data_IF_439523481203
#
_entry.id   IF_439523481203
#
_cell.length_a   1.000
_cell.length_b   1.000
_cell.length_c   1.000
_cell.angle_alpha   90.00
_cell.angle_beta   90.00
_cell.angle_gamma   90.00
#
_symmetry.space_group_name_H-M   'P 1'
#
loop_
_entity.id
_entity.type
_entity.pdbx_description
1 polymer ?
#
# COMPACT_ATOMS: atom_id res chain seq x y z
N UNK A 1 50.74 -12.62 -36.57
CA UNK A 1 51.75 -12.29 -35.75
C UNK A 1 51.33 -11.23 -35.02
N UNK A 2 51.91 -11.08 -33.69
CA UNK A 2 51.45 -9.98 -32.52
C UNK A 2 50.05 -9.74 -32.06
N UNK A 3 50.06 -10.09 -30.51
CA UNK A 3 50.69 -10.81 -29.57
C UNK A 3 50.76 -9.56 -28.38
N UNK A 4 50.12 -9.68 -27.01
CA UNK A 4 50.27 -8.59 -26.04
C UNK A 4 49.41 -7.73 -25.90
N UNK A 5 48.89 -7.34 -24.56
CA UNK A 5 49.19 -7.42 -23.07
C UNK A 5 48.06 -8.18 -22.35
N UNK A 6 48.29 -8.28 -20.72
CA UNK A 6 47.51 -9.10 -19.93
C UNK A 6 47.59 -8.00 -18.89
N UNK A 7 46.95 -7.89 -17.69
CA UNK A 7 46.99 -7.45 -16.22
C UNK A 7 46.35 -6.11 -16.32
N UNK A 8 45.67 -6.15 -14.88
CA UNK A 8 45.83 -6.57 -13.46
C UNK A 8 44.19 -6.68 -12.70
N UNK A 9 43.17 -8.00 -12.29
CA UNK A 9 44.26 -7.68 -10.56
C UNK A 9 43.64 -6.34 -9.51
N UNK A 10 42.67 -6.26 -9.04
CA UNK A 10 41.95 -5.38 -8.42
C UNK A 10 41.40 -6.19 -7.15
N UNK A 11 41.79 -6.90 -6.30
CA UNK A 11 41.34 -7.39 -5.00
C UNK A 11 41.52 -5.95 -3.71
N UNK A 12 40.40 -6.68 -2.82
CA UNK A 12 40.19 -5.66 -1.53
C UNK A 12 39.09 -4.46 -1.53
N UNK A 13 38.25 -4.11 -0.92
CA UNK A 13 38.07 -4.55 0.81
C UNK A 13 36.83 -4.76 1.10
N UNK A 14 36.95 -5.70 2.21
CA UNK A 14 35.56 -5.20 2.96
C UNK A 14 35.55 -4.64 3.84
N UNK A 15 34.76 -3.79 4.44
CA UNK A 15 34.49 -2.67 5.48
C UNK A 15 32.80 -3.39 6.23
N UNK A 16 32.85 -4.04 6.93
CA UNK A 16 31.60 -3.94 7.37
C UNK A 16 31.80 -3.00 8.39
N UNK A 17 30.47 -1.93 8.61
CA UNK A 17 30.18 -0.90 10.27
C UNK A 17 28.55 -0.57 9.68
N UNK A 18 28.31 -1.49 11.05
CA UNK A 18 27.52 -1.19 11.90
C UNK A 18 25.73 -0.45 11.86
N UNK A 19 25.41 -1.27 12.61
CA UNK A 19 23.82 -1.51 13.04
C UNK A 19 23.81 -0.59 13.76
N UNK A 20 23.57 0.42 13.99
CA UNK A 20 23.04 1.87 15.23
C UNK A 20 21.00 1.60 15.54
N UNK A 21 21.26 0.25 16.14
CA UNK A 21 20.07 -0.10 16.75
C UNK A 21 19.26 1.46 17.07
N UNK A 22 18.33 1.67 16.98
CA UNK A 22 18.12 3.01 17.89
C UNK A 22 16.86 2.47 19.02
N UNK A 23 17.12 1.76 20.21
CA UNK A 23 16.14 1.49 21.03
C UNK A 23 15.37 2.69 21.86
N UNK A 24 14.51 2.98 21.54
CA UNK A 24 13.85 3.57 22.00
C UNK A 24 13.43 2.78 23.81
N UNK A 25 14.07 3.31 24.88
CA UNK A 25 13.51 3.13 25.78
C UNK A 25 12.13 3.81 25.80
N UNK A 26 11.15 3.63 26.37
CA UNK A 26 10.24 4.19 27.13
C UNK A 26 10.09 3.91 28.39
N UNK A 27 10.85 4.99 29.44
CA UNK A 27 10.11 5.14 30.30
C UNK A 27 8.50 5.10 31.10
N UNK A 28 8.09 4.14 31.50
CA UNK A 28 6.77 4.11 31.78
C UNK A 28 7.20 4.64 33.35
N UNK A 29 6.51 6.00 33.58
CA UNK A 29 6.28 6.78 34.88
C UNK A 29 5.49 5.86 35.87
N UNK A 30 5.72 5.35 36.52
CA UNK A 30 4.82 4.13 37.52
C UNK A 30 4.16 5.46 38.46
N UNK A 31 2.93 5.45 38.06
CA UNK A 31 1.46 6.39 38.75
C UNK A 31 1.24 5.45 39.77
N UNK A 32 1.47 6.06 40.86
CA UNK A 32 0.89 5.08 42.51
C UNK A 32 -0.72 5.15 42.39
N UNK A 33 -1.38 4.10 42.97
CA UNK A 33 -2.35 4.03 42.97
C UNK A 33 -2.91 4.79 43.82
N UNK A 34 -4.56 5.40 43.65
CA UNK A 34 -4.85 6.65 44.83
C UNK A 34 -5.73 5.62 45.80
N UNK A 35 -4.90 5.58 47.01
CA UNK A 35 -5.42 4.91 48.36
C UNK A 35 -6.38 5.75 48.82
N UNK A 36 -7.80 5.03 49.55
CA UNK A 36 -8.87 5.34 49.95
C UNK A 36 -8.77 6.53 50.80
N UNK A 37 -9.67 7.66 50.76
CA UNK A 37 -10.11 8.85 51.47
C UNK A 37 -11.73 8.60 51.98
N UNK A 38 -12.41 8.27 52.62
CA UNK A 38 -13.81 8.06 52.70
C UNK A 38 -14.59 9.58 52.36
N UNK A 39 -16.20 8.86 52.75
CA UNK A 39 -17.25 9.49 52.77
C UNK A 39 -17.90 11.11 53.07
N UNK A 40 -18.50 11.60 52.72
CA UNK A 40 -19.73 12.03 52.80
C UNK A 40 -21.07 12.31 51.76
N UNK A 41 -22.48 11.51 52.34
CA UNK A 41 -23.58 11.72 51.48
C UNK A 41 -23.90 13.43 51.13
N UNK A 42 -24.82 13.62 50.08
CA UNK A 42 -25.43 14.64 49.69
C UNK A 42 -26.35 13.92 48.30
N UNK A 43 -27.62 14.68 48.70
CA UNK A 43 -29.40 13.64 48.09
C UNK A 43 -29.64 14.19 47.00
N UNK A 44 -30.13 13.85 45.92
CA UNK A 44 -30.59 14.19 44.66
C UNK A 44 -30.61 15.26 44.02
N UNK A 45 -31.62 15.72 42.98
CA UNK A 45 -32.41 14.68 41.79
C UNK A 45 -31.81 14.49 40.18
N UNK A 46 -32.52 13.94 39.58
CA UNK A 46 -32.27 13.00 38.24
C UNK A 46 -32.46 14.98 37.04
N UNK A 47 -31.23 14.37 36.13
CA UNK A 47 -31.25 14.52 34.72
C UNK A 47 -30.94 13.73 33.62
N UNK A 48 -31.87 13.33 32.38
CA UNK A 48 -31.90 12.82 31.59
C UNK A 48 -30.04 13.21 30.55
N UNK A 49 -29.40 12.41 30.17
CA UNK A 49 -28.22 12.49 29.32
C UNK A 49 -27.14 11.51 28.85
N UNK A 50 -27.82 10.83 28.01
CA UNK A 50 -26.98 9.76 26.95
C UNK A 50 -25.92 8.67 26.84
N UNK A 51 -25.45 8.07 26.24
CA UNK A 51 -24.48 7.22 25.83
C UNK A 51 -22.89 7.96 25.69
N UNK A 52 -22.74 7.85 26.44
CA UNK A 52 -20.51 8.19 26.27
C UNK A 52 -20.11 7.17 25.31
N UNK A 53 -20.52 7.14 23.99
CA UNK A 53 -20.14 6.39 22.92
C UNK A 53 -18.64 6.79 22.45
N UNK A 54 -17.91 6.14 22.78
CA UNK A 54 -16.43 5.63 22.23
C UNK A 54 -15.20 6.82 22.02
N UNK A 55 -14.14 6.86 22.65
CA UNK A 55 -13.10 7.90 21.83
C UNK A 55 -13.04 7.30 20.61
N UNK A 56 -13.01 9.03 19.32
CA UNK A 56 -12.50 8.74 18.57
C UNK A 56 -10.86 9.91 18.43
N UNK A 57 -10.09 8.67 18.74
CA UNK A 57 -8.70 9.22 18.39
C UNK A 57 -8.15 8.77 17.22
N UNK A 58 -7.96 9.56 16.53
CA UNK A 58 -7.41 9.05 15.15
C UNK A 58 -7.57 10.05 14.80
N UNK A 59 -5.84 10.89 14.42
CA UNK A 59 -5.38 11.26 13.12
C UNK A 59 -6.02 11.99 12.30
N UNK A 60 -5.81 13.30 12.87
CA UNK A 60 -5.88 15.10 11.74
C UNK A 60 -5.74 14.75 10.49
N UNK A 61 -6.57 14.02 9.64
CA UNK A 61 -6.29 14.37 8.43
C UNK A 61 -7.11 13.68 7.23
N UNK A 62 -8.00 12.50 8.03
CA UNK A 62 -9.09 12.27 7.54
C UNK A 62 -10.20 13.24 7.14
N UNK A 63 -9.85 14.30 6.35
CA UNK A 63 -10.57 15.09 5.67
C UNK A 63 -12.08 13.85 5.04
N UNK A 64 -13.10 14.89 5.22
CA UNK A 64 -14.59 14.05 5.16
C UNK A 64 -14.75 14.30 3.75
N UNK A 65 -14.03 13.27 3.06
CA UNK A 65 -13.65 12.60 1.75
C UNK A 65 -15.39 12.19 1.11
N UNK A 66 -16.16 11.32 2.08
CA UNK A 66 -17.08 10.50 2.02
C UNK A 66 -18.13 11.90 2.01
N UNK A 67 -18.39 13.01 2.07
CA UNK A 67 -19.39 14.06 2.41
C UNK A 67 -19.13 14.49 0.51
N UNK A 68 -18.32 14.65 0.05
CA UNK A 68 -18.33 15.60 -1.22
C UNK A 68 -18.24 14.52 -2.13
N UNK A 69 -19.47 15.01 -2.80
CA UNK A 69 -20.65 14.01 -4.13
C UNK A 69 -19.62 13.95 -5.37
N UNK A 70 -18.52 14.49 -5.36
CA UNK A 70 -17.76 13.69 -6.56
C UNK A 70 -16.92 12.58 -6.32
N UNK A 71 -16.35 12.41 -4.93
CA UNK A 71 -16.27 11.45 -4.08
C UNK A 71 -17.14 9.61 -4.35
N UNK A 72 -18.63 10.43 -3.76
CA UNK A 72 -19.86 9.33 -3.46
C UNK A 72 -19.81 9.05 -4.89
N UNK A 73 -19.60 9.84 -5.93
CA UNK A 73 -20.64 9.28 -7.32
C UNK A 73 -18.86 8.79 -8.29
N UNK A 74 -18.02 8.87 -7.76
CA UNK A 74 -16.81 8.21 -8.27
C UNK A 74 -17.36 6.95 -8.89
N UNK A 75 -17.49 5.99 -7.91
CA UNK A 75 -17.77 4.56 -8.35
C UNK A 75 -19.16 4.35 -9.08
N UNK A 76 -19.87 5.55 -9.30
CA UNK A 76 -21.32 5.42 -9.46
C UNK A 76 -21.78 4.72 -11.02
N UNK A 77 -22.71 3.55 -11.25
CA UNK A 77 -23.00 2.49 -12.59
C UNK A 77 -21.29 2.12 -12.89
N UNK A 78 -20.39 1.90 -12.18
CA UNK A 78 -19.50 0.93 -12.38
C UNK A 78 -19.69 -0.41 -11.68
N UNK A 79 -18.88 -1.40 -12.96
CA UNK A 79 -18.67 -2.51 -12.17
C UNK A 79 -18.17 -3.05 -10.67
N UNK A 80 -18.07 -3.85 -9.77
CA UNK A 80 -17.59 -3.80 -9.12
C UNK A 80 -15.77 -4.32 -9.64
N UNK A 81 -15.04 -3.91 -8.70
CA UNK A 81 -13.41 -3.63 -9.67
C UNK A 81 -12.27 -2.96 -8.75
N UNK A 82 -11.09 -2.51 -9.04
CA UNK A 82 -10.29 -1.87 -8.95
C UNK A 82 -9.94 -1.20 -9.76
N UNK A 83 -9.66 0.57 -9.49
CA UNK A 83 -9.48 1.48 -10.67
C UNK A 83 -8.73 2.94 -10.41
N UNK A 84 -8.04 3.35 -10.56
CA UNK A 84 -7.00 4.29 -10.92
C UNK A 84 -7.58 5.16 -10.81
N UNK A 85 -7.22 6.22 -10.75
CA UNK A 85 -7.89 8.10 -10.90
C UNK A 85 -7.92 7.83 -12.74
N UNK A 86 -8.46 8.34 -13.62
CA UNK A 86 -8.71 8.47 -14.88
C UNK A 86 -8.93 6.90 -16.07
N UNK A 87 -8.99 6.54 -14.72
CA UNK A 87 -9.24 4.71 -15.62
C UNK A 87 -10.35 4.43 -15.30
N UNK A 88 -11.43 5.06 -16.07
CA UNK A 88 -12.89 4.77 -16.28
C UNK A 88 -14.17 5.50 -15.06
N UNK A 89 -13.19 5.72 -13.98
CA UNK A 89 -13.54 6.92 -13.17
C UNK A 89 -13.04 7.89 -13.17
N UNK A 90 -13.86 8.91 -12.59
CA UNK A 90 -13.50 10.01 -12.82
C UNK A 90 -13.28 10.03 -10.93
N UNK A 91 -11.75 10.39 -10.19
CA UNK A 91 -11.71 11.12 -9.10
C UNK A 91 -11.04 12.06 -8.37
N UNK A 92 -11.79 12.82 -7.87
CA UNK A 92 -11.03 14.14 -7.46
C UNK A 92 -10.09 14.51 -6.19
N UNK A 93 -9.59 13.11 -5.51
CA UNK A 93 -8.28 12.53 -4.84
C UNK A 93 -6.93 12.66 -5.40
N UNK A 94 -6.46 12.04 -4.72
CA UNK A 94 -4.79 12.15 -5.48
C UNK A 94 -4.98 10.94 -6.54
N UNK A 95 -3.49 11.76 -7.43
CA UNK A 95 -3.76 10.42 -9.13
C UNK A 95 -2.81 9.32 -8.68
N UNK A 96 -2.62 9.23 -7.63
CA UNK A 96 -1.51 7.93 -7.27
C UNK A 96 -2.14 6.98 -6.15
N UNK A 97 -3.79 7.14 -6.17
CA UNK A 97 -4.83 6.40 -4.53
C UNK A 97 -5.32 5.21 -6.23
N UNK A 98 -5.82 4.05 -5.37
CA UNK A 98 -6.48 3.00 -5.75
C UNK A 98 -7.62 2.72 -4.73
N UNK A 99 -8.97 3.10 -6.24
CA UNK A 99 -10.41 3.27 -5.67
C UNK A 99 -10.53 1.58 -5.84
N UNK A 100 -11.17 0.53 -4.50
CA UNK A 100 -12.06 -0.25 -5.20
C UNK A 100 -13.57 0.38 -4.63
N UNK A 101 -14.71 0.29 -5.90
CA UNK A 101 -15.39 -0.03 -5.87
C UNK A 101 -16.46 -0.81 -5.49
N UNK A 102 -17.68 -0.94 -5.28
CA UNK A 102 -18.42 -2.30 -4.76
C UNK A 102 -19.62 -2.06 -4.86
N UNK A 103 -20.86 -2.17 -5.70
CA UNK A 103 -22.44 -2.30 -5.32
C UNK A 103 -22.62 -0.33 -5.71
N UNK A 104 -21.65 0.03 -6.65
CA UNK A 104 -21.80 1.68 -7.14
C UNK A 104 -21.11 2.72 -6.33
N UNK A 105 -20.94 2.39 -5.12
CA UNK A 105 -20.06 2.91 -3.96
C UNK A 105 -19.03 2.65 -3.65
N UNK A 106 -17.73 3.67 -3.37
CA UNK A 106 -16.40 3.76 -2.75
C UNK A 106 -16.32 2.33 -1.94
N UNK A 107 -15.92 1.54 -1.50
CA UNK A 107 -15.74 0.38 -0.84
C UNK A 107 -14.04 1.17 -0.06
N UNK A 108 -13.41 1.14 -0.70
CA UNK A 108 -12.06 1.23 -0.22
C UNK A 108 -10.85 2.17 -0.86
N UNK A 109 -10.33 3.77 -0.35
CA UNK A 109 -9.45 3.88 -1.08
C UNK A 109 -7.72 3.67 -0.61
N UNK A 110 -6.84 3.08 -1.38
CA UNK A 110 -5.55 2.86 -0.92
C UNK A 110 -5.21 4.03 -1.57
N UNK A 111 -3.74 4.34 -0.92
CA UNK A 111 -2.55 5.20 -1.56
C UNK A 111 -1.56 4.23 -2.04
N UNK A 112 -1.18 4.27 -3.46
CA UNK A 112 -0.23 3.99 -4.02
C UNK A 112 0.93 4.84 -3.75
N UNK A 113 1.47 5.18 -2.41
CA UNK A 113 2.38 6.14 -2.48
C UNK A 113 4.37 5.53 -2.76
N UNK A 114 3.95 4.35 -3.40
CA UNK A 114 5.37 3.78 -3.85
C UNK A 114 5.72 3.13 -5.48
N UNK A 115 6.68 3.63 -5.72
CA UNK A 115 7.25 3.24 -7.33
C UNK A 115 6.60 4.09 -8.07
N UNK A 116 5.69 3.75 -9.48
CA UNK A 116 5.29 4.69 -10.09
C UNK A 116 3.21 4.85 -10.05
N UNK A 117 3.44 4.35 -8.41
CA UNK A 117 1.95 4.79 -7.92
C UNK A 117 0.58 3.23 -8.94
N UNK A 118 -0.26 4.24 -8.89
CA UNK A 118 -1.19 3.60 -9.67
C UNK A 118 -1.09 2.90 -10.86
N UNK A 119 -1.44 1.62 -11.28
CA UNK A 119 -1.53 1.16 -12.40
C UNK A 119 -2.52 0.85 -13.30
N UNK A 120 -2.80 1.91 -14.01
CA UNK A 120 -3.67 1.33 -15.08
C UNK A 120 -3.62 -0.05 -15.73
N UNK A 121 -4.56 -0.86 -15.62
CA UNK A 121 -4.74 -2.42 -16.27
C UNK A 121 -5.39 -2.06 -17.41
N UNK A 122 -4.90 -2.82 -18.43
CA UNK A 122 -5.76 -2.89 -19.88
C UNK A 122 -6.45 -3.89 -20.20
N UNK A 123 -7.55 -4.29 -20.58
CA UNK A 123 -8.31 -5.01 -21.42
C UNK A 123 -9.64 -5.89 -19.75
N UNK A 124 -9.72 -4.66 -19.07
CA UNK A 124 -11.00 -5.16 -18.10
C UNK A 124 -10.11 -5.41 -16.99
N UNK A 125 -9.31 -6.02 -16.75
CA UNK A 125 -8.27 -6.39 -15.18
C UNK A 125 -8.20 -5.52 -14.40
N UNK A 126 -8.38 -5.69 -13.21
CA UNK A 126 -8.33 -4.41 -12.03
C UNK A 126 -7.14 -3.84 -12.27
N UNK A 127 -7.21 -2.79 -11.54
CA UNK A 127 -5.95 -1.47 -11.49
C UNK A 127 -5.42 -1.82 -10.17
N UNK A 128 -4.21 -1.73 -9.94
CA UNK A 128 -3.15 -2.26 -9.27
C UNK A 128 -2.28 -0.96 -8.62
N UNK A 129 -1.70 -0.73 -7.27
CA UNK A 129 -0.53 -0.14 -7.13
C UNK A 129 0.97 -0.94 -7.47
N UNK A 130 1.64 0.00 -7.79
CA UNK A 130 2.97 -0.60 -7.83
C UNK A 130 3.63 -1.47 -7.14
N UNK A 131 3.90 -2.67 -7.02
CA UNK A 131 4.74 -3.60 -6.13
C UNK A 131 6.07 -3.91 -6.24
N UNK A 132 6.52 -3.06 -7.16
CA UNK A 132 7.91 -3.11 -7.51
C UNK A 132 9.17 -2.32 -6.88
N UNK A 133 8.61 -1.72 -5.75
CA UNK A 133 9.19 -0.92 -4.52
C UNK A 133 10.05 -1.98 -3.92
N UNK A 134 11.16 -1.77 -3.43
CA UNK A 134 11.65 -3.31 -2.62
C UNK A 134 12.08 -4.42 -3.50
N UNK A 135 11.84 -5.07 -4.44
CA UNK A 135 11.81 -5.71 -4.98
C UNK A 135 13.15 -5.53 -6.09
N UNK A 136 14.44 -6.66 -6.29
CA UNK A 136 15.30 -6.69 -6.98
C UNK A 136 14.64 -6.47 -8.60
N UNK A 137 15.60 -6.32 -9.38
CA UNK A 137 15.27 -5.77 -10.78
C UNK A 137 14.63 -7.28 -11.29
N UNK A 138 14.28 -7.29 -12.15
CA UNK A 138 14.00 -9.03 -12.46
C UNK A 138 12.15 -8.62 -13.20
N UNK A 139 11.93 -9.85 -13.74
CA UNK A 139 10.56 -10.36 -13.92
C UNK A 139 10.03 -10.75 -13.33
N UNK A 140 8.79 -11.04 -13.33
CA UNK A 140 7.65 -11.72 -11.94
C UNK A 140 6.93 -11.97 -12.59
N UNK A 141 5.66 -12.81 -12.09
CA UNK A 141 4.55 -12.68 -12.58
C UNK A 141 3.75 -11.89 -11.85
N UNK A 142 2.14 -11.56 -12.25
CA UNK A 142 1.56 -10.57 -11.24
C UNK A 142 0.74 -11.17 -9.99
N UNK A 143 1.06 -13.17 -10.33
CA UNK A 143 0.87 -13.72 -8.81
C UNK A 143 1.83 -13.31 -7.64
N UNK A 144 2.95 -13.05 -8.25
CA UNK A 144 4.12 -13.09 -7.11
C UNK A 144 3.88 -11.34 -6.68
N UNK A 145 3.15 -10.50 -6.77
CA UNK A 145 3.10 -9.37 -6.43
C UNK A 145 1.82 -9.20 -5.19
N UNK A 146 2.24 -8.75 -4.07
CA UNK A 146 1.23 -8.64 -3.33
C UNK A 146 0.42 -7.70 -3.37
N UNK A 147 -1.07 -8.14 -3.04
CA UNK A 147 -1.78 -6.78 -2.95
C UNK A 147 -2.35 -6.97 -4.98
N UNK A 148 -1.80 -7.74 -5.21
CA UNK A 148 -2.53 -7.79 -6.82
C UNK A 148 -3.88 -8.82 -6.79
N UNK A 149 -4.62 -8.12 -7.69
CA UNK A 149 -5.76 -9.05 -7.93
C UNK A 149 -5.86 -10.73 -8.58
N UNK A 150 -6.42 -11.45 -8.09
CA UNK A 150 -5.69 -12.74 -8.79
C UNK A 150 -5.72 -12.69 -10.19
N UNK A 151 -7.17 -12.11 -10.89
CA UNK A 151 -6.84 -12.12 -12.21
C UNK A 151 -5.78 -11.66 -12.94
N UNK A 152 -4.84 -11.17 -12.36
CA UNK A 152 -3.58 -9.93 -12.93
C UNK A 152 -2.38 -11.21 -12.82
N UNK A 153 -3.00 -12.69 -12.36
CA UNK A 153 -1.99 -13.97 -11.99
C UNK A 153 -0.98 -14.12 -13.28
N UNK A 154 -1.37 -14.00 -14.24
CA UNK A 154 -1.04 -14.15 -15.74
C UNK A 154 -0.15 -12.90 -16.35
N UNK A 155 0.06 -11.79 -15.76
CA UNK A 155 0.57 -10.92 -15.93
C UNK A 155 2.08 -10.70 -16.07
N UNK A 156 2.96 -11.14 -16.38
CA UNK A 156 4.61 -10.80 -16.75
C UNK A 156 5.00 -9.39 -16.38
N UNK A 157 5.23 -9.11 -15.37
CA UNK A 157 5.73 -7.73 -14.88
C UNK A 157 7.43 -7.31 -14.66
N UNK A 158 8.03 -6.51 -15.27
CA UNK A 158 9.03 -5.81 -15.26
C UNK A 158 9.58 -4.83 -14.47
N UNK A 159 10.38 -5.20 -13.05
CA UNK A 159 10.45 -4.44 -12.71
C UNK A 159 12.50 -3.70 -12.47
N UNK A 160 12.06 -2.31 -12.44
CA UNK A 160 13.23 -1.76 -12.81
C UNK A 160 13.65 -0.42 -11.50
N UNK A 161 14.47 -0.42 -10.94
CA UNK A 161 14.85 0.65 -10.25
C UNK A 161 13.47 0.86 -8.80
N UNK A 162 12.83 -0.43 -8.93
CA UNK A 162 12.01 0.14 -7.64
C UNK A 162 10.80 0.12 -8.50
N UNK A 163 10.45 0.45 -9.75
CA UNK A 163 9.29 0.59 -10.51
C UNK A 163 8.97 -0.27 -11.48
N UNK A 164 7.58 -0.18 -11.64
CA UNK A 164 7.38 -1.41 -12.74
C UNK A 164 7.24 -0.35 -14.04
N UNK A 165 8.39 -0.96 -15.13
CA UNK A 165 8.54 -0.25 -16.38
C UNK A 165 7.89 -1.28 -17.38
N UNK A 166 6.96 -2.29 -17.24
CA UNK A 166 6.41 -3.25 -18.12
C UNK A 166 5.83 -4.25 -17.84
N UNK A 167 4.51 -4.55 -18.25
CA UNK A 167 3.58 -5.22 -18.39
C UNK A 167 3.27 -5.98 -19.41
N UNK A 168 3.33 -7.52 -19.54
CA UNK A 168 2.61 -7.74 -20.60
C UNK A 168 1.67 -9.14 -20.26
N UNK A 169 0.54 -9.35 -21.02
CA UNK A 169 -0.25 -10.79 -20.55
C UNK A 169 0.20 -11.90 -21.09
N UNK A 170 0.66 -12.91 -20.31
CA UNK A 170 1.26 -14.13 -21.15
C UNK A 170 -0.18 -15.04 -21.28
N UNK A 171 -0.31 -15.59 -22.52
CA UNK A 171 -1.75 -15.94 -23.26
C UNK A 171 -1.86 -17.26 -22.56
N UNK A 172 -0.87 -18.19 -22.00
CA UNK A 172 -0.56 -19.58 -21.73
C UNK A 172 -0.30 -19.54 -20.27
N UNK A 173 -0.24 -17.96 -19.64
CA UNK A 173 -0.19 -18.03 -18.18
C UNK A 173 1.53 -17.84 -18.31
N UNK A 174 1.75 -17.18 -16.76
CA UNK A 174 2.99 -16.99 -15.82
C UNK A 174 3.94 -17.93 -15.32
N UNK A 175 4.86 -18.28 -15.52
CA UNK A 175 5.69 -18.89 -15.19
C UNK A 175 6.12 -18.34 -14.09
N UNK A 176 6.42 -18.84 -12.66
CA UNK A 176 7.11 -17.74 -11.73
C UNK A 176 8.55 -18.67 -11.36
N UNK A 177 9.90 -17.72 -11.15
CA UNK A 177 10.37 -18.34 -10.88
C UNK A 177 11.48 -17.22 -10.39
N UNK A 178 11.05 -16.38 -9.31
CA UNK A 178 11.86 -15.09 -8.92
C UNK A 178 11.94 -14.05 -9.79
N UNK A 179 12.88 -13.49 -9.93
CA UNK A 179 13.34 -12.55 -10.89
C UNK A 179 13.62 -12.76 -12.34
N UNK A 180 13.30 -13.94 -12.29
CA UNK A 180 13.51 -14.13 -14.11
C UNK A 180 12.30 -15.42 -14.34
N UNK A 181 11.43 -14.78 -14.19
CA UNK A 181 9.71 -15.31 -14.37
C UNK A 181 9.60 -15.15 -16.25
N UNK A 182 8.53 -15.53 -16.70
CA UNK A 182 8.42 -16.22 -18.00
C UNK A 182 7.07 -16.39 -18.78
N UNK A 183 6.51 -15.74 -19.61
CA UNK A 183 5.65 -16.75 -20.01
C UNK A 183 5.51 -17.96 -20.69
N UNK A 184 4.13 -18.95 -20.67
CA UNK A 184 4.23 -19.98 -21.43
C UNK A 184 3.78 -19.88 -23.02
#
# INVERSE_FOLDING_TARGET
>A
MRRWLRVANGLALAAASMLAGCTFLIDFVDVPPPEDAGADAATLPAEEGGPIDAGVDSGSDAQNRDAEPAFVNACKSKVDGRYCPGNQIVWPGDNHELITCRDGGVAEVRPCSAGSGCIRMRNGSPDQCDECPGKPAGIYCGRDMPGWAAQNANLRVRCQNGAQIELFLCPNGCTSNGAASSCK
#
